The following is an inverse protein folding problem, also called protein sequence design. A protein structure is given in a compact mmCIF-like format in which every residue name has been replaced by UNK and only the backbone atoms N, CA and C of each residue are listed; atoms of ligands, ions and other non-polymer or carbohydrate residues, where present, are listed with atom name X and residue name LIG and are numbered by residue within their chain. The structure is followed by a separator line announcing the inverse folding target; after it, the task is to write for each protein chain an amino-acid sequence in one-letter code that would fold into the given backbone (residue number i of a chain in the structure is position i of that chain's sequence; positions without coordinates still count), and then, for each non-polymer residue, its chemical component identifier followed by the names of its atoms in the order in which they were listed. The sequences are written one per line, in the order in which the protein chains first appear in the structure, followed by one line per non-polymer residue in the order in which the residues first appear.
data_IF_186966026949
#
_entry.id   IF_186966026949
#
_cell.length_a   1.000
_cell.length_b   1.000
_cell.length_c   1.000
_cell.angle_alpha   90.00
_cell.angle_beta   90.00
_cell.angle_gamma   90.00
#
_symmetry.space_group_name_H-M   'P 1'
#
loop_
_entity.id
_entity.type
_entity.pdbx_description
1 polymer ?
#
# COMPACT_ATOMS: atom_id res chain seq x y z
N UNK A 1 -1.84 12.56 -19.47
CA UNK A 1 -1.27 12.04 -20.73
C UNK A 1 -1.25 12.86 -22.20
N UNK A 2 -0.25 13.75 -22.63
CA UNK A 2 -0.58 15.12 -23.33
C UNK A 2 0.58 15.31 -23.84
N UNK A 3 1.76 14.51 -23.82
CA UNK A 3 3.25 14.49 -24.32
C UNK A 3 2.71 14.17 -26.32
N UNK A 4 3.44 14.87 -26.81
CA UNK A 4 3.61 14.55 -28.37
C UNK A 4 4.45 13.22 -28.59
N UNK A 5 3.95 12.37 -29.35
CA UNK A 5 4.69 11.48 -29.80
C UNK A 5 6.56 11.90 -30.72
N UNK A 6 6.58 12.44 -31.43
CA UNK A 6 7.35 13.20 -31.91
C UNK A 6 7.68 14.87 -31.72
N UNK A 7 8.33 15.63 -31.42
CA UNK A 7 8.80 16.78 -31.29
C UNK A 7 9.43 17.11 -33.14
N UNK A 8 9.23 18.34 -33.15
CA UNK A 8 9.59 18.92 -34.50
C UNK A 8 11.34 19.29 -34.14
N UNK A 9 11.80 18.10 -35.23
CA UNK A 9 13.71 18.32 -35.15
C UNK A 9 14.37 18.10 -34.22
N UNK A 10 13.38 16.68 -33.68
CA UNK A 10 13.74 15.75 -33.09
C UNK A 10 14.31 14.64 -33.84
N UNK A 11 15.91 14.30 -33.28
CA UNK A 11 16.68 12.98 -34.21
C UNK A 11 15.77 11.92 -33.44
N UNK A 12 15.78 10.29 -33.99
CA UNK A 12 15.20 8.91 -33.37
C UNK A 12 15.98 8.79 -32.30
N UNK A 13 17.27 8.99 -32.07
CA UNK A 13 18.02 8.94 -30.46
C UNK A 13 17.26 9.95 -29.61
N UNK A 14 17.21 10.98 -30.09
CA UNK A 14 16.21 12.54 -28.94
C UNK A 14 15.08 11.55 -28.83
N UNK A 15 14.44 11.01 -29.69
CA UNK A 15 13.27 10.91 -29.23
C UNK A 15 13.19 9.42 -28.53
N UNK A 16 14.25 8.34 -28.17
CA UNK A 16 14.05 6.79 -27.75
C UNK A 16 14.68 7.60 -26.56
N UNK A 17 14.97 8.21 -26.16
CA UNK A 17 16.12 9.03 -24.89
C UNK A 17 14.98 9.63 -24.04
N UNK A 18 13.98 10.17 -24.56
CA UNK A 18 12.97 10.68 -24.09
C UNK A 18 11.71 10.57 -23.97
N UNK A 19 11.41 8.96 -24.39
CA UNK A 19 10.46 7.98 -24.31
C UNK A 19 10.75 7.33 -23.50
N UNK A 20 12.41 7.01 -23.32
CA UNK A 20 12.92 5.92 -22.04
C UNK A 20 12.28 6.67 -20.71
N UNK A 21 12.94 7.93 -21.20
CA UNK A 21 12.67 9.12 -19.62
C UNK A 21 11.46 8.62 -18.88
N UNK A 22 10.65 9.15 -20.36
CA UNK A 22 9.22 9.15 -20.02
C UNK A 22 8.23 7.42 -19.08
N UNK A 23 8.85 6.48 -19.43
CA UNK A 23 8.51 5.55 -19.27
C UNK A 23 8.98 5.16 -18.34
N UNK A 24 10.30 5.42 -17.53
CA UNK A 24 10.96 5.45 -15.89
C UNK A 24 10.28 6.30 -15.37
N UNK A 25 9.73 8.06 -16.01
CA UNK A 25 8.97 8.61 -14.45
C UNK A 25 7.68 7.65 -14.71
N UNK A 26 7.16 7.08 -15.16
CA UNK A 26 6.22 6.89 -15.45
C UNK A 26 5.89 5.56 -14.48
N UNK A 27 7.20 4.48 -14.31
CA UNK A 27 7.07 2.95 -13.55
C UNK A 27 6.75 3.98 -11.93
N UNK A 28 7.51 4.88 -12.09
CA UNK A 28 7.23 5.52 -10.53
C UNK A 28 5.80 6.51 -10.12
N UNK A 29 4.91 6.95 -10.81
CA UNK A 29 4.17 7.06 -10.79
C UNK A 29 2.65 5.82 -10.16
N UNK A 30 2.97 4.80 -10.89
CA UNK A 30 2.54 3.61 -10.11
C UNK A 30 1.58 3.23 -8.64
N UNK A 31 2.97 4.11 -8.13
CA UNK A 31 2.70 4.17 -6.26
C UNK A 31 1.87 5.52 -6.30
N UNK A 32 1.46 5.67 -7.13
CA UNK A 32 0.99 7.50 -6.65
C UNK A 32 -0.43 7.36 -6.84
N UNK A 33 -1.25 6.14 -6.41
CA UNK A 33 -2.75 6.16 -5.79
C UNK A 33 -2.66 6.75 -4.44
N UNK A 34 -2.17 7.95 -4.31
CA UNK A 34 -1.92 8.60 -2.92
C UNK A 34 -1.57 10.69 -3.31
N UNK A 35 -1.50 10.59 -4.69
CA UNK A 35 -0.48 11.92 -4.93
C UNK A 35 -1.56 13.59 -4.82
N UNK A 36 -2.86 12.77 -4.77
CA UNK A 36 -4.11 13.73 -4.95
C UNK A 36 -4.90 14.22 -3.46
N UNK A 37 -4.01 14.30 -2.52
CA UNK A 37 -4.21 14.77 -1.53
C UNK A 37 -2.63 15.25 -0.65
N UNK A 38 -2.63 16.62 -1.11
CA UNK A 38 -1.74 17.34 -0.40
C UNK A 38 -1.50 17.64 1.35
N UNK A 39 -1.04 16.28 2.02
CA UNK A 39 -1.39 16.50 3.41
C UNK A 39 0.40 17.50 3.46
N UNK A 40 0.30 18.93 3.58
CA UNK A 40 1.60 19.51 3.92
C UNK A 40 2.16 19.05 5.30
N UNK A 41 2.81 17.94 5.54
CA UNK A 41 3.08 17.75 6.60
C UNK A 41 4.58 19.08 6.72
N UNK A 42 4.24 19.91 7.72
CA UNK A 42 5.04 21.50 7.82
C UNK A 42 6.74 20.42 8.75
N UNK A 43 6.89 19.02 8.84
CA UNK A 43 8.55 18.93 8.70
C UNK A 43 9.42 18.73 7.72
N UNK A 44 8.42 18.81 6.47
CA UNK A 44 9.79 19.14 5.54
C UNK A 44 10.30 19.73 4.79
N UNK A 45 10.56 21.55 5.60
CA UNK A 45 11.39 22.71 5.54
C UNK A 45 12.07 22.77 6.09
N UNK A 46 12.80 21.90 7.41
CA UNK A 46 14.02 22.07 7.81
C UNK A 46 15.45 21.16 7.57
N UNK A 47 15.03 20.29 6.49
CA UNK A 47 16.08 19.78 6.10
C UNK A 47 17.19 20.34 4.65
N UNK A 48 17.06 21.82 4.46
CA UNK A 48 17.54 21.82 2.99
C UNK A 48 18.54 23.38 3.46
N UNK A 49 18.70 23.53 4.56
CA UNK A 49 19.63 24.73 4.92
C UNK A 49 20.52 23.86 6.12
N UNK A 50 21.50 24.09 5.42
CA UNK A 50 23.33 23.65 6.85
C UNK A 50 23.60 25.09 7.13
N UNK A 51 23.28 24.88 8.46
CA UNK A 51 24.24 25.83 9.43
C UNK A 51 24.32 24.89 10.68
N UNK A 52 25.92 24.88 11.05
CA UNK A 52 26.13 24.44 12.37
C UNK A 52 26.20 24.98 13.41
N UNK A 53 24.97 24.52 14.13
CA UNK A 53 24.70 24.89 15.65
C UNK A 53 24.39 23.63 16.67
N UNK A 54 25.57 23.72 17.60
CA UNK A 54 25.56 23.00 18.56
C UNK A 54 24.80 23.82 19.84
N UNK A 55 23.03 22.73 19.97
CA UNK A 55 22.68 23.61 21.56
C UNK A 55 22.09 21.72 22.04
N UNK A 56 22.29 21.64 22.86
CA UNK A 56 20.79 20.97 23.67
C UNK A 56 19.23 21.57 23.49
N UNK A 57 18.69 20.56 23.79
CA UNK A 57 17.61 20.82 24.04
C UNK A 57 16.62 19.28 23.84
N UNK A 58 15.84 18.42 24.74
CA UNK A 58 14.76 18.09 25.41
C UNK A 58 14.62 17.07 24.09
N UNK A 59 14.88 16.10 24.67
CA UNK A 59 14.30 14.24 24.47
C UNK A 59 12.19 14.34 25.08
N UNK A 60 11.46 15.02 24.24
CA UNK A 60 10.51 14.64 24.66
C UNK A 60 9.77 13.40 24.05
N UNK A 61 10.45 12.13 24.76
CA UNK A 61 10.22 10.85 24.55
C UNK A 61 8.27 11.03 23.49
N UNK A 62 8.29 10.83 22.42
CA UNK A 62 6.92 9.74 21.68
C UNK A 62 7.38 9.14 22.65
N UNK A 63 6.49 8.52 23.56
CA UNK A 63 6.66 7.27 23.76
C UNK A 63 6.25 6.21 22.41
N UNK A 64 6.99 5.35 22.15
CA UNK A 64 6.62 4.16 21.11
C UNK A 64 6.25 3.25 21.72
N UNK A 65 4.49 3.29 22.04
CA UNK A 65 3.99 2.61 22.12
C UNK A 65 4.43 1.03 21.43
N UNK A 66 5.06 0.83 21.99
CA UNK A 66 5.89 -0.61 21.60
C UNK A 66 6.02 -1.20 22.60
N UNK A 67 4.90 -1.25 23.53
CA UNK A 67 4.00 -2.62 24.39
C UNK A 67 2.93 -3.13 24.10
N UNK A 68 2.87 -3.39 22.97
CA UNK A 68 1.63 -4.15 22.04
C UNK A 68 2.89 -5.72 21.87
N UNK A 69 3.58 -6.05 22.13
CA UNK A 69 4.62 -7.05 21.65
C UNK A 69 4.00 -8.37 23.10
N UNK A 70 3.93 -7.91 24.03
CA UNK A 70 4.02 -9.14 25.45
C UNK A 70 2.57 -9.58 25.08
N UNK A 71 1.38 -9.38 24.45
CA UNK A 71 0.38 -10.16 24.22
C UNK A 71 0.14 -11.30 23.34
N UNK A 72 1.43 -11.48 22.75
CA UNK A 72 1.50 -12.80 22.18
C UNK A 72 1.53 -14.40 22.91
N UNK A 73 1.09 -13.70 24.13
CA UNK A 73 0.84 -15.44 25.01
C UNK A 73 -0.49 -16.12 24.73
N UNK A 74 -0.09 -17.34 24.96
CA UNK A 74 -0.16 -18.67 23.97
C UNK A 74 -1.71 -18.79 24.02
N UNK A 75 -2.26 -18.19 23.29
CA UNK A 75 -3.93 -18.44 22.92
C UNK A 75 -3.97 -19.89 22.02
N UNK A 76 -4.41 -20.70 23.17
CA UNK A 76 -4.19 -22.43 22.43
C UNK A 76 -5.56 -22.77 21.84
N UNK A 77 -6.16 -21.39 21.82
CA UNK A 77 -7.55 -21.90 20.99
C UNK A 77 -7.92 -21.59 19.35
N UNK A 78 -8.69 -21.97 18.80
CA UNK A 78 -8.56 -21.68 17.52
C UNK A 78 -8.67 -20.42 17.15
N UNK A 79 -7.17 -20.02 16.71
CA UNK A 79 -6.74 -18.64 15.59
C UNK A 79 -7.96 -17.99 15.24
N UNK A 80 -8.81 -16.65 15.67
CA UNK A 80 -9.52 -15.76 15.28
C UNK A 80 -8.61 -15.37 14.11
N UNK A 81 -9.80 -14.95 12.77
CA UNK A 81 -9.39 -14.51 11.65
C UNK A 81 -8.86 -13.24 11.81
N UNK A 82 -9.37 -12.56 12.81
CA UNK A 82 -8.76 -11.06 13.18
C UNK A 82 -6.88 -11.66 13.72
N UNK A 83 -6.79 -12.66 14.83
CA UNK A 83 -5.26 -12.95 14.67
C UNK A 83 -4.56 -13.51 14.07
N UNK A 84 -5.12 -14.52 13.19
CA UNK A 84 -4.01 -14.80 11.96
C UNK A 84 -3.77 -13.93 11.06
N UNK A 85 -4.77 -12.61 10.69
CA UNK A 85 -4.22 -11.39 9.73
C UNK A 85 -2.99 -10.99 10.78
N UNK A 86 -3.53 -9.96 11.60
CA UNK A 86 -2.83 -9.62 12.50
C UNK A 86 -1.47 -10.14 12.66
N UNK A 87 -1.25 -11.44 12.61
CA UNK A 87 0.06 -12.25 12.95
C UNK A 87 1.11 -11.86 11.86
N UNK A 88 -0.10 -12.54 10.76
CA UNK A 88 1.01 -12.45 9.48
C UNK A 88 1.19 -11.09 8.66
N UNK A 89 0.79 -10.27 8.91
CA UNK A 89 1.68 -8.74 8.66
C UNK A 89 2.24 -8.40 9.29
N UNK A 90 2.11 -9.04 10.64
CA UNK A 90 3.31 -8.33 11.91
C UNK A 90 4.51 -8.86 11.50
N UNK A 91 4.18 -10.14 11.35
CA UNK A 91 5.31 -10.91 10.57
C UNK A 91 6.22 -10.27 9.42
N UNK A 92 5.64 -10.03 8.14
CA UNK A 92 6.12 -9.41 7.12
C UNK A 92 6.35 -7.98 7.14
N UNK A 93 5.99 -7.11 8.42
CA UNK A 93 6.64 -5.54 8.20
C UNK A 93 8.16 -6.36 8.75
N UNK A 94 7.72 -6.85 10.31
CA UNK A 94 9.36 -7.44 10.96
C UNK A 94 10.45 -8.13 10.08
N UNK A 95 9.67 -8.83 9.03
CA UNK A 95 10.94 -9.44 7.88
C UNK A 95 11.46 -8.18 7.23
N UNK A 96 10.91 -7.29 6.55
CA UNK A 96 10.80 -6.20 5.79
C UNK A 96 12.01 -5.71 6.86
N UNK A 97 11.99 -5.27 7.70
CA UNK A 97 12.58 -4.30 8.97
C UNK A 97 13.98 -4.92 8.75
N UNK A 98 13.80 -6.27 9.11
CA UNK A 98 15.20 -7.31 8.69
C UNK A 98 15.94 -6.92 7.61
N UNK A 99 15.08 -7.59 6.59
CA UNK A 99 15.98 -7.12 5.27
C UNK A 99 16.32 -6.01 5.04
N UNK A 100 15.49 -4.73 5.25
CA UNK A 100 16.45 -3.73 5.19
C UNK A 100 17.29 -3.26 6.20
N UNK A 101 17.54 -3.75 6.93
CA UNK A 101 19.23 -3.69 8.22
C UNK A 101 19.88 -4.64 7.78
N UNK A 102 19.48 -5.72 7.03
CA UNK A 102 20.87 -6.58 6.61
C UNK A 102 21.83 -6.17 5.38
N UNK A 103 21.02 -4.69 4.69
CA UNK A 103 21.72 -4.12 3.42
C UNK A 103 23.14 -3.48 3.92
N UNK A 104 24.08 -3.39 3.68
CA UNK A 104 24.86 -3.08 3.20
C UNK A 104 25.10 -1.67 3.98
N UNK A 105 25.80 -0.75 4.50
CA UNK A 105 25.80 0.89 4.92
C UNK A 105 26.06 1.51 3.89
N UNK A 106 26.90 0.92 2.55
CA UNK A 106 26.79 2.05 1.18
C UNK A 106 25.10 1.50 0.45
N UNK A 107 24.46 1.13 0.53
CA UNK A 107 23.38 0.97 -0.03
C UNK A 107 21.59 1.81 1.04
N UNK A 108 22.23 1.92 2.03
CA UNK A 108 21.71 2.24 3.42
C UNK A 108 21.89 3.91 3.23
N UNK A 109 22.74 3.88 2.94
CA UNK A 109 23.25 5.65 2.75
C UNK A 109 22.62 5.99 1.59
N UNK A 110 22.79 5.22 0.40
CA UNK A 110 22.09 5.69 -1.21
C UNK A 110 20.44 6.09 -0.47
N UNK A 111 19.99 7.21 -1.66
CA UNK A 111 18.75 7.72 -1.98
C UNK A 111 17.90 6.98 -1.98
N UNK A 112 17.75 5.93 -2.67
CA UNK A 112 17.11 4.67 -2.89
C UNK A 112 16.90 4.38 -1.09
N UNK A 113 18.01 3.48 -0.54
CA UNK A 113 17.81 3.08 0.65
C UNK A 113 16.95 3.65 1.53
N UNK A 114 17.27 5.32 2.08
CA UNK A 114 16.92 5.84 2.80
C UNK A 114 15.27 5.89 2.43
N UNK A 115 15.19 5.98 1.00
CA UNK A 115 13.60 6.14 0.82
C UNK A 115 12.45 5.38 0.96
N UNK A 116 13.59 3.66 0.41
CA UNK A 116 13.23 2.18 1.33
C UNK A 116 12.38 2.39 2.99
N UNK A 117 13.23 2.68 3.75
CA UNK A 117 13.37 2.88 4.87
C UNK A 117 12.34 3.47 5.38
N UNK A 118 12.14 4.73 4.43
CA UNK A 118 11.01 5.76 4.99
C UNK A 118 9.43 5.21 4.92
N UNK A 119 9.55 4.21 3.52
CA UNK A 119 8.22 4.11 3.05
C UNK A 119 8.01 2.63 3.48
N UNK A 120 8.66 2.34 4.85
CA UNK A 120 8.81 0.86 5.40
C UNK A 120 8.09 1.36 6.76
N UNK A 121 8.62 2.19 7.36
CA UNK A 121 8.42 3.51 8.13
C UNK A 121 6.84 3.49 8.39
N UNK A 122 6.40 4.18 7.54
CA UNK A 122 5.36 4.82 7.26
C UNK A 122 4.17 3.87 7.01
N UNK A 123 4.72 2.72 6.18
CA UNK A 123 3.66 1.41 6.12
C UNK A 123 3.49 0.86 7.28
N UNK A 124 4.65 0.53 8.95
CA UNK A 124 4.18 0.23 9.78
C UNK A 124 2.88 1.43 10.78
N UNK A 125 3.61 3.01 10.62
CA UNK A 125 2.15 3.28 11.24
C UNK A 125 1.03 3.61 10.49
N UNK A 126 0.98 3.24 8.78
CA UNK A 126 -0.62 3.22 8.55
C UNK A 126 -0.89 2.02 8.98
N UNK A 127 -0.52 0.54 9.39
CA UNK A 127 -0.83 -0.33 9.60
C UNK A 127 -1.72 -0.53 11.27
N UNK A 128 -0.61 0.54 12.05
CA UNK A 128 -0.99 0.63 13.80
C UNK A 128 -2.41 0.36 14.02
N UNK A 129 -3.23 0.92 13.31
CA UNK A 129 -5.02 1.23 13.36
C UNK A 129 -5.33 0.13 13.23
N UNK A 130 -4.99 -0.55 12.07
CA UNK A 130 -5.74 -1.49 11.71
C UNK A 130 -5.31 -2.82 12.87
N UNK A 131 -4.09 -3.11 13.35
CA UNK A 131 -3.55 -3.67 14.73
C UNK A 131 -4.00 -3.67 15.54
N UNK A 132 -5.06 -2.59 15.88
CA UNK A 132 -5.73 -2.17 16.95
C UNK A 132 -6.95 -2.26 17.07
N UNK A 133 -7.49 -2.42 15.43
CA UNK A 133 -8.92 -2.64 15.41
C UNK A 133 -9.23 -4.45 15.03
N UNK A 134 -8.18 -5.68 15.05
CA UNK A 134 -7.88 -6.73 14.58
C UNK A 134 -8.20 -6.98 16.72
N UNK A 135 -7.35 -6.45 17.11
CA UNK A 135 -6.86 -6.88 18.56
C UNK A 135 -8.57 -6.58 19.36
N UNK A 136 -9.44 -5.46 18.79
CA UNK A 136 -10.31 -5.15 19.42
C UNK A 136 -11.66 -5.87 19.00
N UNK A 137 -11.39 -6.79 18.01
CA UNK A 137 -12.82 -7.68 17.35
C UNK A 137 -13.26 -6.92 16.86
N UNK A 138 -13.12 -5.07 16.36
CA UNK A 138 -13.99 -4.48 15.70
C UNK A 138 -13.57 -3.95 14.39
N UNK A 139 -12.97 -4.54 13.51
CA UNK A 139 -12.56 -4.57 11.64
C UNK A 139 -13.70 -4.99 11.30
N UNK A 140 -14.09 -4.28 10.15
CA UNK A 140 -15.62 -4.58 9.61
C UNK A 140 -15.47 -6.40 8.66
N UNK A 141 -16.45 -6.85 9.42
CA UNK A 141 -16.36 -8.55 9.01
C UNK A 141 -16.33 -8.36 7.04
N UNK A 142 -16.64 -7.80 6.32
CA UNK A 142 -16.38 -7.90 4.73
C UNK A 142 -14.88 -7.51 4.48
N UNK A 143 -14.27 -6.42 5.26
CA UNK A 143 -12.82 -5.89 4.89
C UNK A 143 -11.95 -7.35 5.58
N UNK A 144 -12.55 -8.17 7.01
CA UNK A 144 -11.69 -9.01 7.13
C UNK A 144 -11.81 -10.39 6.49
N UNK A 145 -13.13 -10.62 6.17
CA UNK A 145 -12.86 -11.84 5.19
C UNK A 145 -11.78 -11.23 3.32
N UNK A 146 -12.28 -10.27 3.14
CA UNK A 146 -11.31 -10.28 1.90
C UNK A 146 -9.94 -10.04 2.32
N UNK A 147 -9.37 -9.54 3.50
CA UNK A 147 -8.27 -9.66 3.89
C UNK A 147 -7.36 -11.23 4.26
N UNK A 148 -8.30 -11.92 4.81
CA UNK A 148 -7.68 -13.63 4.84
C UNK A 148 -7.76 -13.96 3.49
N UNK A 149 -8.74 -13.89 3.02
CA UNK A 149 -8.49 -14.07 1.49
C UNK A 149 -7.30 -13.82 0.78
N UNK A 150 -7.27 -12.45 0.93
CA UNK A 150 -5.39 -12.00 0.38
C UNK A 150 -3.97 -12.70 0.86
N UNK A 151 -4.35 -12.93 2.55
CA UNK A 151 -3.05 -13.71 3.03
C UNK A 151 -3.16 -15.27 2.25
N UNK A 152 -4.19 -15.73 2.50
CA UNK A 152 -4.05 -16.94 1.42
C UNK A 152 -3.56 -17.11 0.36
N UNK A 153 -3.84 -16.11 -0.42
CA UNK A 153 -3.41 -16.36 -1.60
C UNK A 153 -1.98 -15.88 -1.90
N UNK A 154 -1.07 -14.95 -1.08
CA UNK A 154 -0.36 -14.46 -0.77
C UNK A 154 0.70 -15.98 -0.45
N UNK A 155 0.08 -16.42 0.71
CA UNK A 155 1.12 -17.46 1.38
C UNK A 155 1.01 -18.79 0.05
N UNK A 156 0.09 -18.98 -0.81
CA UNK A 156 0.23 -20.07 -1.82
C UNK A 156 1.05 -19.74 -3.08
N UNK A 157 1.56 -18.27 -2.95
CA UNK A 157 1.89 -17.66 -3.85
C UNK A 157 1.45 -16.84 -5.46
N UNK A 158 0.22 -16.85 -4.97
CA UNK A 158 -0.74 -16.65 -6.02
C UNK A 158 -1.44 -14.89 -5.79
N UNK A 159 0.02 -14.05 -6.63
CA UNK A 159 -0.16 -12.67 -5.93
C UNK A 159 -0.93 -12.03 -7.08
N UNK A 160 -1.15 -12.72 -8.62
CA UNK A 160 -2.60 -12.05 -9.40
C UNK A 160 -3.58 -11.87 -8.52
N UNK A 161 -3.89 -12.99 -8.53
CA UNK A 161 -5.72 -13.74 -7.40
C UNK A 161 -5.42 -12.44 -5.84
N UNK A 162 -4.14 -12.50 -5.52
CA UNK A 162 -4.54 -11.60 -4.10
C UNK A 162 -4.61 -10.00 -4.44
N UNK A 163 -4.44 -9.69 -5.40
CA UNK A 163 -4.08 -8.22 -5.67
C UNK A 163 -5.60 -8.36 -6.88
N UNK A 164 -6.14 -9.01 -6.97
CA UNK A 164 -7.32 -9.01 -7.20
C UNK A 164 -8.40 -8.77 -6.34
N UNK A 165 -8.42 -9.46 -5.52
CA UNK A 165 -9.15 -9.32 -3.96
C UNK A 165 -8.71 -7.65 -3.44
N UNK A 166 -7.35 -7.37 -3.37
CA UNK A 166 -7.07 -6.18 -2.97
C UNK A 166 -7.69 -5.22 -3.60
N UNK A 167 -7.61 -5.51 -5.50
CA UNK A 167 -8.81 -4.30 -6.01
C UNK A 167 -10.15 -4.22 -5.82
N UNK A 168 -10.74 -5.51 -5.52
CA UNK A 168 -11.97 -5.56 -5.15
C UNK A 168 -12.27 -4.59 -3.95
N UNK A 169 -11.59 -5.34 -2.97
CA UNK A 169 -11.31 -4.34 -1.49
C UNK A 169 -11.27 -2.55 -1.58
N UNK A 170 -10.27 -2.11 -2.75
CA UNK A 170 -9.78 -1.25 -2.20
C UNK A 170 -10.96 -0.07 -3.35
N UNK A 171 -11.68 -0.63 -4.36
CA UNK A 171 -12.52 0.02 -4.82
C UNK A 171 -13.81 0.01 -4.81
N UNK A 172 -14.10 -1.16 -4.53
CA UNK A 172 -15.39 -1.91 -4.19
C UNK A 172 -16.33 -2.36 -5.31
N UNK A 173 -17.02 -2.97 -4.89
CA UNK A 173 -17.82 -3.70 -6.08
C UNK A 173 -19.20 -2.51 -6.26
N UNK A 174 -18.56 -1.31 -6.04
CA UNK A 174 -19.35 -0.06 -6.88
C UNK A 174 -19.10 0.26 -8.48
N UNK A 175 -20.44 -0.03 -9.06
CA UNK A 175 -20.85 -0.60 -10.45
C UNK A 175 -19.58 1.31 -10.65
N UNK A 176 -18.86 1.65 -11.24
CA UNK A 176 -18.32 2.71 -12.10
C UNK A 176 -18.75 2.76 -13.45
N UNK A 177 -19.90 3.36 -13.76
CA UNK A 177 -20.63 3.35 -15.06
C UNK A 177 -19.59 4.10 -16.32
N UNK A 178 -18.99 2.93 -16.83
CA UNK A 178 -17.61 3.48 -17.68
C UNK A 178 -18.77 3.80 -18.64
N UNK A 179 -18.72 4.83 -19.10
CA UNK A 179 -18.79 6.00 -19.98
C UNK A 179 -20.10 5.15 -21.46
N UNK A 180 -20.76 4.66 -21.28
CA UNK A 180 -21.87 4.65 -21.81
C UNK A 180 -23.31 5.06 -21.89
N UNK A 181 -23.03 6.68 -21.60
CA UNK A 181 -24.53 7.25 -21.95
C UNK A 181 -25.17 6.42 -23.18
N UNK A 182 -26.03 5.72 -22.87
CA UNK A 182 -27.55 5.83 -24.31
C UNK A 182 -27.70 4.70 -24.87
N UNK A 183 -29.09 4.14 -24.50
CA UNK A 183 -30.17 4.46 -25.23
C UNK A 183 -31.19 4.21 -24.85
N UNK A 184 -32.35 4.65 -24.76
CA UNK A 184 -33.42 4.58 -24.34
C UNK A 184 -34.06 4.67 -23.72
N UNK A 185 -35.55 5.87 -23.84
CA UNK A 185 -36.87 6.40 -22.72
C UNK A 185 -37.82 5.07 -22.08
N UNK A 186 -37.13 4.66 -21.54
CA UNK A 186 -37.22 3.60 -20.38
C UNK A 186 -36.84 2.81 -19.36
N UNK A 187 -36.34 3.85 -18.54
CA UNK A 187 -36.34 3.24 -17.02
C UNK A 187 -36.47 2.20 -16.28
N UNK A 188 -36.12 0.51 -16.60
CA UNK A 188 -36.65 -0.42 -16.36
C UNK A 188 -36.14 -1.02 -14.67
N UNK A 189 -37.06 -0.61 -14.49
CA UNK A 189 -37.43 -0.66 -13.00
C UNK A 189 -37.05 -2.37 -12.19
N UNK A 190 -35.55 -2.19 -12.49
CA UNK A 190 -34.68 -3.06 -12.07
C UNK A 190 -33.68 -2.83 -11.55
N UNK A 191 -33.16 -1.29 -11.36
CA UNK A 191 -32.18 -0.48 -11.05
C UNK A 191 -32.23 -0.66 -9.12
N UNK A 192 -32.74 -1.60 -8.57
CA UNK A 192 -33.46 -1.33 -6.94
C UNK A 192 -32.55 -2.66 -6.44
N UNK A 193 -32.19 -3.91 -7.27
CA UNK A 193 -31.49 -4.96 -6.74
C UNK A 193 -30.16 -4.98 -6.82
N UNK A 194 -29.38 -3.61 -6.73
CA UNK A 194 -27.71 -3.45 -6.78
C UNK A 194 -27.74 -2.52 -5.69
N UNK A 195 -28.20 -3.15 -4.45
CA UNK A 195 -28.19 -2.26 -3.04
C UNK A 195 -27.52 -2.55 -2.45
N UNK A 196 -27.09 -3.69 -2.43
CA UNK A 196 -26.42 -4.86 -1.37
C UNK A 196 -24.96 -5.39 -2.16
N UNK A 197 -24.29 -4.37 -1.94
CA UNK A 197 -22.11 -4.34 -1.96
C UNK A 197 -22.11 -3.20 -1.22
N UNK A 198 -22.21 -2.94 -0.35
CA UNK A 198 -21.81 -1.90 0.32
C UNK A 198 -20.30 -1.83 0.73
N UNK A 199 -19.79 -1.75 -0.08
CA UNK A 199 -18.36 -1.38 -0.46
C UNK A 199 -17.55 -0.27 -0.43
N UNK A 200 -18.61 0.76 -0.85
CA UNK A 200 -18.60 2.01 -1.24
C UNK A 200 -18.08 2.94 0.47
N UNK A 201 -17.82 2.12 1.23
CA UNK A 201 -17.83 2.53 2.49
C UNK A 201 -16.23 3.06 2.74
N UNK A 202 -15.36 1.61 2.04
CA UNK A 202 -13.66 1.65 2.24
C UNK A 202 -12.89 3.13 1.21
N UNK A 203 -13.82 3.74 0.25
CA UNK A 203 -13.16 4.45 -0.43
C UNK A 203 -13.59 5.88 0.44
N UNK A 204 -14.82 6.09 1.83
CA UNK A 204 -14.33 7.11 1.95
C UNK A 204 -13.95 7.41 2.98
N UNK A 205 -13.07 6.94 4.05
CA UNK A 205 -12.42 6.17 5.26
C UNK A 205 -10.95 6.39 4.40
N UNK A 206 -10.11 7.47 5.44
CA UNK A 206 -8.74 7.57 4.77
C UNK A 206 -7.54 6.82 5.45
N UNK A 207 -8.13 6.46 7.12
CA UNK A 207 -7.66 5.45 8.23
C UNK A 207 -7.56 4.35 6.82
N UNK A 208 -8.73 4.10 6.56
CA UNK A 208 -8.69 2.41 5.34
C UNK A 208 -8.03 2.43 4.55
N UNK A 209 -8.10 3.48 3.55
CA UNK A 209 -7.30 3.31 2.23
C UNK A 209 -6.03 3.41 2.78
N UNK A 210 -5.09 4.13 4.12
CA UNK A 210 -3.71 4.37 4.05
C UNK A 210 -3.06 2.60 5.19
N UNK A 211 -3.84 1.96 5.21
CA UNK A 211 -3.75 0.45 5.58
C UNK A 211 -3.68 -0.29 4.34
N UNK A 212 -4.27 -0.37 3.50
CA UNK A 212 -4.47 -0.98 2.50
C UNK A 212 -3.56 -0.65 1.43
N UNK A 213 -3.09 0.95 1.21
CA UNK A 213 -2.12 1.03 0.74
C UNK A 213 -0.66 0.55 1.24
N UNK A 214 -0.42 0.18 2.45
CA UNK A 214 0.54 -0.71 2.93
C UNK A 214 0.37 -1.98 3.40
N UNK A 215 -0.96 -2.51 3.01
CA UNK A 215 -0.85 -4.08 2.75
C UNK A 215 -0.39 -4.39 1.01
N UNK A 216 -0.67 -3.18 0.22
CA UNK A 216 -0.11 -3.27 -1.04
C UNK A 216 0.88 -3.24 -1.19
N UNK A 217 1.87 -2.50 -0.25
CA UNK A 217 3.45 -2.09 -0.42
C UNK A 217 3.96 -3.43 -0.01
N UNK A 218 3.69 -4.52 1.49
CA UNK A 218 3.95 -5.91 1.52
C UNK A 218 3.05 -6.32 0.94
N UNK A 219 2.47 -6.58 -0.04
CA UNK A 219 2.18 -8.04 -0.86
C UNK A 219 3.50 -7.28 -1.91
N UNK A 220 4.11 -6.19 -2.63
CA UNK A 220 5.04 -6.31 -3.93
C UNK A 220 5.94 -6.41 -2.99
N UNK A 221 6.49 -6.20 -1.67
CA UNK A 221 7.88 -6.60 -1.30
C UNK A 221 7.86 -7.78 -0.85
N UNK A 222 6.83 -8.52 -0.93
CA UNK A 222 6.56 -10.39 -0.45
C UNK A 222 6.88 -10.97 -1.25
N UNK A 223 6.16 -10.82 -2.60
CA UNK A 223 6.50 -10.62 -4.33
C UNK A 223 7.99 -10.58 -4.82
N UNK A 224 8.58 -9.59 -4.44
CA UNK A 224 9.62 -9.73 -4.96
C UNK A 224 10.72 -10.55 -4.27
N UNK A 225 10.67 -10.90 -3.05
CA UNK A 225 11.38 -11.35 -1.98
C UNK A 225 11.26 -13.26 -2.31
N UNK A 226 10.15 -13.29 -2.91
CA UNK A 226 9.79 -14.74 -3.55
C UNK A 226 10.37 -15.20 -4.77
N UNK A 227 11.16 -16.21 -4.53
CA UNK A 227 11.54 -16.55 -5.91
C UNK A 227 11.58 -18.07 -6.06
N UNK A 228 11.09 -18.19 -5.64
CA UNK A 228 10.01 -19.85 -5.81
C UNK A 228 8.59 -19.68 -6.43
N UNK A 229 8.18 -18.48 -7.04
CA UNK A 229 6.92 -18.44 -7.58
C UNK A 229 7.03 -17.78 -8.88
N UNK A 230 6.50 -18.65 -9.94
CA UNK A 230 6.83 -18.27 -11.15
C UNK A 230 6.07 -16.76 -12.10
N UNK A 231 7.00 -16.02 -13.20
CA UNK A 231 6.38 -14.65 -13.21
C UNK A 231 5.17 -14.88 -13.53
N UNK A 232 4.16 -15.89 -13.95
CA UNK A 232 3.06 -15.81 -14.39
C UNK A 232 2.55 -15.70 -13.43
N UNK A 233 2.64 -15.83 -11.84
CA UNK A 233 1.91 -15.32 -10.75
C UNK A 233 2.18 -14.53 -9.82
N UNK A 234 2.82 -13.38 -10.29
CA UNK A 234 3.74 -12.05 -10.03
C UNK A 234 2.37 -11.33 -10.65
N UNK A 235 2.40 -9.65 -9.93
CA UNK A 235 1.73 -9.05 -10.96
C UNK A 235 2.95 -7.97 -10.91
N UNK A 236 3.31 -7.62 -11.87
CA UNK A 236 4.32 -6.41 -12.30
C UNK A 236 3.67 -5.58 -12.55
#
# INVERSE_FOLDING_TARGET
MGEPVTVFGETGEGRAARLVAAVAAHEHDDFQIGGGHEIKNQFLRQGSEGSIRTTDSNNHGDKDDDDDDKDDEKDDGPVSDYTYVRRFFKTLLKQWEEDLNARPEQVKGSIQGRRDTRTQKQSKDYLRPMFKLCKQHALNPGILANLVKMVNFMKEGEFVKAHDVYMLTAIGNAPWPIGLTMVGIHERSGREKIESRNVAHIMNNEAQRKYLVSIKRLMTWLQEKRTDVPPSKKVM
#
